data_IF_855948963324
#
_entry.id   IF_855948963324
#
_cell.length_a   1.000
_cell.length_b   1.000
_cell.length_c   1.000
_cell.angle_alpha   90.00
_cell.angle_beta   90.00
_cell.angle_gamma   90.00
#
_symmetry.space_group_name_H-M   'P 1'
#
loop_
_entity.id
_entity.type
_entity.pdbx_description
1 polymer ?
#
# COMPACT_ATOMS: atom_id res chain seq x y z
N UNK A 1 -1.87 -15.84 29.85
CA UNK A 1 -1.24 -14.49 29.02
C UNK A 1 -2.83 -13.35 29.29
N UNK A 2 -3.20 -12.88 30.49
CA UNK A 2 -4.20 -11.79 30.59
C UNK A 2 -4.09 -10.70 29.48
N UNK A 3 -5.23 -10.29 28.91
CA UNK A 3 -5.38 -9.20 27.86
C UNK A 3 -6.35 -7.92 28.80
N UNK A 4 -5.90 -6.82 28.92
CA UNK A 4 -6.80 -5.71 29.03
C UNK A 4 -6.58 -4.43 28.45
N UNK A 5 -7.81 -3.77 28.20
CA UNK A 5 -7.32 -2.36 27.68
C UNK A 5 -6.99 -0.90 28.92
N UNK A 6 -6.27 -0.13 28.76
CA UNK A 6 -6.40 0.96 29.94
C UNK A 6 -6.28 2.25 29.24
N UNK A 7 -6.67 3.31 29.46
CA UNK A 7 -6.79 4.69 29.09
C UNK A 7 -5.11 5.42 29.71
N UNK A 8 -4.37 5.69 29.11
CA UNK A 8 -3.04 6.40 29.55
C UNK A 8 -3.23 7.88 29.39
N UNK A 9 -2.57 8.47 29.90
CA UNK A 9 -2.39 9.95 29.65
C UNK A 9 -2.08 10.26 27.94
N UNK A 10 -1.45 8.87 27.70
CA UNK A 10 -1.20 9.42 25.79
C UNK A 10 -2.16 8.02 24.90
N UNK A 11 -3.55 8.24 25.38
CA UNK A 11 -4.37 7.72 24.92
C UNK A 11 -4.65 6.26 25.19
N UNK A 12 -5.12 5.32 24.44
CA UNK A 12 -5.38 3.72 25.13
C UNK A 12 -4.28 3.10 24.56
N UNK A 13 -4.06 2.43 25.56
CA UNK A 13 -3.36 1.02 25.76
C UNK A 13 -3.80 -0.04 25.57
N UNK A 14 -2.90 -1.51 24.83
CA UNK A 14 -3.35 -2.88 24.77
C UNK A 14 -2.64 -3.32 26.09
N UNK A 15 -2.79 -3.47 27.19
CA UNK A 15 -2.14 -4.19 28.23
C UNK A 15 -1.59 -5.77 27.93
N UNK A 16 -0.87 -6.43 28.31
CA UNK A 16 -0.49 -7.49 27.97
C UNK A 16 0.08 -8.29 29.35
N UNK A 17 -0.47 -8.91 30.22
CA UNK A 17 0.34 -9.23 31.86
C UNK A 17 0.65 -10.75 31.35
N UNK A 18 1.57 -10.36 31.24
CA UNK A 18 2.92 -12.37 31.67
C UNK A 18 2.21 -12.69 33.06
N UNK A 19 2.54 -14.15 32.11
CA UNK A 19 2.66 -15.18 33.44
C UNK A 19 4.02 -14.75 34.45
N UNK A 20 4.59 -15.07 35.72
CA UNK A 20 5.57 -14.49 36.42
C UNK A 20 6.80 -15.17 36.10
N UNK A 21 6.53 -16.76 35.41
CA UNK A 21 7.72 -17.54 34.82
C UNK A 21 8.09 -17.32 33.34
N UNK A 22 7.16 -16.22 32.44
CA UNK A 22 7.82 -16.32 31.36
C UNK A 22 8.77 -15.33 31.03
N UNK A 23 10.00 -16.08 30.43
CA UNK A 23 11.16 -14.65 29.88
C UNK A 23 10.57 -13.77 28.78
N UNK A 24 11.16 -12.83 29.19
CA UNK A 24 11.25 -12.10 28.54
C UNK A 24 12.32 -11.64 27.87
N UNK A 25 12.62 -11.01 26.23
CA UNK A 25 13.67 -11.03 25.80
C UNK A 25 13.70 -9.46 25.75
N UNK A 26 14.48 -8.68 26.62
CA UNK A 26 14.57 -7.64 26.94
C UNK A 26 15.20 -6.57 25.48
N UNK A 27 16.00 -6.88 25.02
CA UNK A 27 16.89 -6.87 23.89
C UNK A 27 15.86 -6.47 22.85
N UNK A 28 14.79 -7.30 22.76
CA UNK A 28 13.72 -6.93 21.49
C UNK A 28 12.88 -5.62 21.82
N UNK A 29 12.21 -5.60 23.00
CA UNK A 29 11.76 -4.40 23.32
C UNK A 29 12.91 -3.32 22.93
N UNK A 30 14.07 -2.92 23.16
CA UNK A 30 14.73 -2.05 23.11
C UNK A 30 15.28 -1.75 21.57
N UNK A 31 15.13 -2.91 21.17
CA UNK A 31 15.08 -2.88 19.62
C UNK A 31 13.77 -2.40 18.60
N UNK A 32 12.69 -2.60 18.91
CA UNK A 32 10.97 -2.00 19.21
C UNK A 32 11.47 -0.39 19.11
N UNK A 33 11.91 -0.17 20.67
CA UNK A 33 12.14 1.22 21.09
C UNK A 33 12.98 2.21 20.38
N UNK A 34 14.15 2.02 20.07
CA UNK A 34 14.92 2.29 19.37
C UNK A 34 14.79 2.41 17.97
N UNK A 35 14.15 1.62 17.27
CA UNK A 35 13.92 1.47 15.90
C UNK A 35 12.40 1.56 15.66
N UNK A 36 11.90 2.73 15.82
CA UNK A 36 10.68 2.64 15.39
C UNK A 36 9.62 2.56 14.12
N UNK A 37 8.73 1.23 14.04
CA UNK A 37 8.48 0.83 13.02
C UNK A 37 6.72 1.34 12.43
N UNK A 38 6.24 1.46 11.45
CA UNK A 38 5.03 1.95 11.83
C UNK A 38 4.52 0.91 12.07
N UNK A 39 4.89 -0.02 11.30
CA UNK A 39 3.74 -1.45 11.20
C UNK A 39 3.84 -2.66 12.87
N UNK A 40 4.92 -2.14 13.52
CA UNK A 40 4.79 -2.62 14.84
C UNK A 40 4.40 -1.47 15.67
N UNK A 41 3.53 -1.69 17.32
CA UNK A 41 3.24 -0.86 17.88
C UNK A 41 4.29 -0.84 18.83
N UNK A 42 4.58 0.64 19.14
CA UNK A 42 5.19 0.80 20.43
C UNK A 42 5.17 0.14 21.72
N UNK A 43 6.23 -0.24 22.53
CA UNK A 43 5.98 -1.15 23.47
C UNK A 43 6.49 -0.67 24.74
N UNK A 44 6.00 -0.24 25.83
CA UNK A 44 6.72 -0.27 27.13
C UNK A 44 6.46 -1.45 27.96
N UNK A 45 7.67 -1.69 28.59
CA UNK A 45 7.70 -2.79 29.82
C UNK A 45 7.67 -2.53 31.37
N UNK A 46 6.74 -2.93 31.70
CA UNK A 46 6.47 -2.29 33.07
C UNK A 46 6.16 -3.27 34.41
N UNK A 47 6.07 -3.43 35.79
CA UNK A 47 6.09 -4.08 36.91
C UNK A 47 5.18 -3.57 37.67
N UNK A 48 3.91 -4.13 37.65
CA UNK A 48 2.96 -4.20 38.63
C UNK A 48 2.80 -5.47 39.19
N UNK A 49 2.84 -5.40 41.12
CA UNK A 49 2.11 -6.25 41.94
C UNK A 49 3.22 -7.82 41.04
N UNK A 50 4.40 -7.85 41.41
CA UNK A 50 5.29 -8.96 40.50
C UNK A 50 4.89 -9.66 39.43
N UNK A 51 3.75 -8.71 38.90
CA UNK A 51 3.84 -9.55 37.30
C UNK A 51 4.39 -8.23 36.28
N UNK A 52 4.62 -8.98 34.69
CA UNK A 52 5.68 -8.14 33.90
C UNK A 52 4.61 -7.70 32.93
N UNK A 53 3.99 -6.42 32.85
CA UNK A 53 3.11 -6.19 31.53
C UNK A 53 4.19 -5.42 30.65
N UNK A 54 3.41 -5.74 29.14
CA UNK A 54 3.57 -5.04 28.01
C UNK A 54 2.69 -4.12 27.93
N UNK A 55 2.52 -2.55 28.03
CA UNK A 55 1.82 -1.90 27.23
C UNK A 55 2.48 -1.39 25.53
N UNK A 56 1.29 -1.69 25.39
CA UNK A 56 1.10 -0.89 23.79
C UNK A 56 0.30 0.13 23.41
N UNK A 57 0.95 1.33 22.88
CA UNK A 57 0.03 2.23 22.55
C UNK A 57 -0.47 2.30 21.56
N UNK A 58 -1.83 2.37 21.42
CA UNK A 58 -2.81 2.15 20.05
C UNK A 58 -2.75 3.34 19.11
N UNK A 59 -2.90 4.70 19.74
CA UNK A 59 -3.40 6.13 19.25
C UNK A 59 -4.80 5.76 18.26
N UNK A 60 -4.71 6.27 17.20
CA UNK A 60 -5.94 6.32 16.34
C UNK A 60 -6.46 5.00 15.93
N UNK A 61 -5.74 3.58 15.69
CA UNK A 61 -6.02 2.95 15.77
C UNK A 61 -7.19 1.90 16.47
N UNK A 62 -7.81 1.32 15.16
CA UNK A 62 -8.66 0.53 16.19
C UNK A 62 -8.25 -1.15 15.51
N UNK A 63 -8.95 -2.33 16.34
CA UNK A 63 -8.46 -3.80 15.59
C UNK A 63 -9.08 -3.95 14.88
N UNK A 64 -8.16 -4.44 14.40
CA UNK A 64 -8.73 -5.43 12.52
C UNK A 64 -9.93 -6.02 12.84
N UNK A 65 -10.60 -7.09 14.11
CA UNK A 65 -11.71 -7.43 14.41
C UNK A 65 -12.88 -6.25 14.20
N UNK A 66 -12.63 -5.67 14.95
CA UNK A 66 -13.16 -4.27 14.85
C UNK A 66 -13.84 -3.38 13.84
N UNK A 67 -12.64 -3.31 12.66
CA UNK A 67 -12.81 -2.69 11.15
C UNK A 67 -13.42 -3.69 10.68
N UNK A 68 -13.32 -4.89 10.59
CA UNK A 68 -14.18 -5.37 9.72
C UNK A 68 -15.59 -5.40 10.17
N UNK A 69 -15.96 -5.54 11.33
CA UNK A 69 -17.12 -5.50 12.10
C UNK A 69 -17.79 -4.36 11.56
N UNK A 70 -17.04 -3.18 11.73
CA UNK A 70 -17.44 -1.73 11.36
C UNK A 70 -17.81 -1.35 10.00
N UNK A 71 -16.96 -2.14 9.11
CA UNK A 71 -16.76 -1.85 7.38
C UNK A 71 -17.18 -3.16 6.63
N UNK A 72 -18.57 -3.49 7.18
CA UNK A 72 -19.33 -4.48 6.31
C UNK A 72 -19.04 -4.99 4.39
N UNK A 73 -18.10 -3.94 3.79
CA UNK A 73 -17.76 -3.86 2.14
C UNK A 73 -16.46 -4.35 2.34
N UNK A 74 -15.60 -4.27 2.78
CA UNK A 74 -14.63 -4.85 2.52
C UNK A 74 -13.92 -6.06 1.32
N UNK A 75 -13.71 -5.39 0.36
CA UNK A 75 -12.72 -6.02 -1.04
C UNK A 75 -11.88 -7.29 -0.89
N UNK A 76 -11.95 -8.32 -1.69
CA UNK A 76 -10.50 -9.20 -1.42
C UNK A 76 -9.41 -8.41 -1.60
N UNK A 77 -9.13 -7.21 -2.35
CA UNK A 77 -8.13 -6.65 -2.51
C UNK A 77 -7.63 -6.07 -0.96
N UNK A 78 -8.53 -5.55 -0.50
CA UNK A 78 -7.89 -4.62 0.72
C UNK A 78 -7.48 -6.08 2.00
N UNK A 79 -8.08 -7.01 2.48
CA UNK A 79 -7.55 -8.29 2.65
C UNK A 79 -6.16 -9.17 2.15
N UNK A 80 -6.17 -8.77 0.68
CA UNK A 80 -4.67 -9.22 0.23
C UNK A 80 -3.71 -8.21 0.47
N UNK A 81 -4.22 -6.72 0.28
CA UNK A 81 -3.05 -5.82 1.11
C UNK A 81 -2.59 -5.92 2.55
N UNK A 82 -3.77 -6.09 3.36
CA UNK A 82 -3.46 -6.15 4.82
C UNK A 82 -2.87 -6.95 5.05
N UNK A 83 -2.56 -8.33 3.85
CA UNK A 83 -2.02 -10.02 4.29
C UNK A 83 -0.60 -9.80 3.70
N UNK A 84 -0.56 -8.74 2.49
CA UNK A 84 1.17 -8.43 2.38
C UNK A 84 2.17 -7.18 3.26
N UNK A 85 0.79 -6.13 4.04
CA UNK A 85 1.57 -5.62 4.63
C UNK A 85 2.01 -6.33 6.01
N UNK A 86 1.38 -7.07 6.41
CA UNK A 86 1.56 -7.97 7.60
C UNK A 86 2.98 -9.24 7.13
N UNK A 87 3.31 -9.61 5.67
CA UNK A 87 4.37 -10.35 5.00
C UNK A 87 5.30 -9.25 5.34
N UNK A 88 5.41 -8.23 4.61
CA UNK A 88 6.58 -7.38 4.77
C UNK A 88 6.74 -6.94 5.92
N UNK A 89 5.94 -6.36 7.63
CA UNK A 89 6.56 -5.90 8.44
C UNK A 89 6.98 -7.20 8.91
N UNK A 90 6.84 -8.59 9.02
CA UNK A 90 7.54 -9.77 9.39
C UNK A 90 8.91 -10.17 8.58
N UNK A 91 8.92 -10.05 7.23
CA UNK A 91 10.54 -9.76 6.55
C UNK A 91 11.40 -8.73 7.37
N UNK A 92 10.87 -7.52 7.31
CA UNK A 92 11.52 -6.40 7.87
C UNK A 92 12.14 -6.56 9.45
N UNK A 93 11.18 -7.15 10.02
CA UNK A 93 11.00 -7.41 11.24
C UNK A 93 12.95 -8.19 11.81
N UNK A 94 13.27 -9.36 10.59
CA UNK A 94 14.60 -9.75 10.62
C UNK A 94 15.56 -8.93 10.74
N UNK A 95 15.85 -7.32 10.51
CA UNK A 95 16.65 -6.68 10.33
C UNK A 95 16.68 -5.81 11.36
N UNK A 96 16.12 -6.04 12.21
CA UNK A 96 15.83 -5.86 14.11
C UNK A 96 16.00 -6.60 14.66
N UNK A 97 16.54 -7.54 14.48
CA UNK A 97 16.45 -8.84 15.07
C UNK A 97 15.43 -9.39 15.95
N UNK A 98 14.51 -9.06 15.50
CA UNK A 98 12.80 -9.83 15.73
C UNK A 98 12.62 -10.75 15.34
N UNK A 99 11.99 -11.86 15.54
CA UNK A 99 11.56 -12.70 15.43
C UNK A 99 10.23 -13.05 14.68
N UNK A 100 10.21 -13.63 13.43
CA UNK A 100 8.28 -13.51 13.36
C UNK A 100 7.54 -14.51 13.95
N UNK A 101 7.97 -14.86 14.65
CA UNK A 101 6.66 -15.91 15.23
C UNK A 101 6.51 -15.10 17.17
N UNK A 102 7.07 -13.69 16.98
CA UNK A 102 6.66 -13.00 18.29
C UNK A 102 5.69 -12.09 17.72
N UNK A 103 5.22 -12.12 16.17
CA UNK A 103 3.76 -11.36 15.96
C UNK A 103 2.75 -12.38 16.53
N UNK A 104 1.74 -11.40 17.21
CA UNK A 104 0.67 -11.74 17.29
C UNK A 104 -0.24 -12.01 16.31
N UNK A 105 -0.62 -12.93 15.19
CA UNK A 105 -1.52 -13.11 13.97
C UNK A 105 -2.50 -13.59 14.42
N UNK A 106 -3.60 -12.42 14.99
CA UNK A 106 -5.04 -12.68 15.39
C UNK A 106 -5.50 -11.04 14.91
N UNK A 107 -6.92 -10.73 14.73
CA UNK A 107 -7.77 -9.82 14.54
C UNK A 107 -7.74 -8.82 15.68
N UNK A 108 -7.67 -9.67 16.88
CA UNK A 108 -7.83 -8.40 17.91
C UNK A 108 -6.20 -8.01 18.27
N UNK A 109 -5.24 -8.30 17.89
CA UNK A 109 -3.63 -7.77 17.93
C UNK A 109 -3.14 -7.18 17.04
N UNK A 110 -3.90 -6.84 15.36
CA UNK A 110 -3.54 -6.50 14.73
C UNK A 110 -4.61 -5.46 14.50
N UNK A 111 -3.70 -3.84 14.47
CA UNK A 111 -4.50 -3.21 14.09
C UNK A 111 -4.50 -1.83 13.21
N UNK A 112 -5.65 -1.39 13.07
CA UNK A 112 -5.76 -0.41 11.41
C UNK A 112 -6.22 0.98 11.60
N UNK A 113 -5.46 1.32 11.03
CA UNK A 113 -5.95 3.26 11.00
C UNK A 113 -7.11 3.38 9.78
N UNK A 114 -8.35 3.51 10.26
CA UNK A 114 -9.48 3.75 9.44
C UNK A 114 -9.16 4.17 7.98
N UNK A 115 -8.30 5.52 7.83
CA UNK A 115 -8.44 6.55 7.18
C UNK A 115 -7.27 6.08 6.27
N UNK A 116 -6.07 5.66 6.66
CA UNK A 116 -4.98 5.27 5.65
C UNK A 116 -4.79 3.76 5.25
N UNK A 117 -5.42 3.07 6.10
CA UNK A 117 -5.60 1.58 5.67
C UNK A 117 -3.92 0.87 6.40
N UNK A 118 -3.17 1.36 7.08
CA UNK A 118 -2.17 1.14 7.56
C UNK A 118 -2.17 0.55 9.08
N UNK A 119 -1.26 -0.69 8.62
CA UNK A 119 -1.36 -2.12 9.79
C UNK A 119 -0.59 -1.55 10.94
N UNK A 120 -0.26 -1.84 12.48
CA UNK A 120 0.17 -2.17 13.20
C UNK A 120 0.05 -3.55 14.01
N UNK A 121 0.78 -4.01 14.18
CA UNK A 121 0.60 -5.10 14.96
C UNK A 121 1.71 -5.51 16.12
N UNK A 122 0.80 -6.21 17.33
CA UNK A 122 1.46 -6.28 18.20
C UNK A 122 2.69 -7.43 18.18
N UNK A 123 3.63 -6.96 18.70
CA UNK A 123 4.85 -8.17 18.78
C UNK A 123 5.27 -8.43 20.58
N UNK A 124 5.33 -9.73 21.09
CA UNK A 124 5.14 -10.22 22.19
C UNK A 124 7.12 -10.96 21.90
N UNK A 125 7.36 -9.89 22.35
CA UNK A 125 9.03 -10.82 23.18
C UNK A 125 9.24 -11.45 23.80
N UNK A 126 8.91 -12.53 23.67
CA UNK A 126 8.81 -14.22 24.62
C UNK A 126 9.58 -14.74 23.66
N UNK A 127 10.04 -16.04 24.15
CA UNK A 127 10.52 -17.14 23.24
C UNK A 127 8.91 -18.25 23.34
N UNK A 128 8.75 -17.99 21.60
CA UNK A 128 7.62 -18.57 20.90
C UNK A 128 7.81 -19.88 20.54
N UNK A 129 7.38 -20.96 20.24
CA UNK A 129 7.86 -22.22 19.30
C UNK A 129 6.40 -22.45 18.26
N UNK A 130 5.87 -21.27 18.28
CA UNK A 130 4.44 -21.80 17.36
C UNK A 130 5.22 -21.69 15.48
N UNK A 131 4.21 -22.55 15.28
CA UNK A 131 4.36 -22.28 13.51
C UNK A 131 3.89 -21.34 12.69
N UNK A 132 4.59 -20.29 12.56
CA UNK A 132 4.47 -18.86 11.84
C UNK A 132 3.26 -19.31 10.44
N UNK A 133 3.70 -20.14 10.01
CA UNK A 133 3.19 -20.61 8.41
C UNK A 133 1.46 -20.66 8.91
N UNK A 134 1.17 -21.83 10.00
CA UNK A 134 -0.18 -21.99 10.58
C UNK A 134 -0.72 -20.51 11.19
N UNK A 135 0.05 -20.11 11.95
CA UNK A 135 -0.83 -18.44 12.12
C UNK A 135 -1.31 -17.52 11.40
N UNK A 136 -0.29 -17.63 10.26
CA UNK A 136 0.09 -17.05 9.01
C UNK A 136 -1.95 -17.10 8.50
N UNK A 137 -1.80 -18.63 8.27
CA UNK A 137 -3.18 -19.34 7.34
C UNK A 137 -3.97 -19.39 8.37
N UNK A 138 -4.15 -19.34 9.63
CA UNK A 138 -5.44 -19.06 10.11
C UNK A 138 -5.49 -17.53 10.83
N UNK A 139 -5.05 -16.87 10.42
CA UNK A 139 -5.55 -14.90 10.28
C UNK A 139 -6.16 -15.18 8.35
N UNK A 140 -5.79 -15.62 7.70
CA UNK A 140 -6.43 -15.41 6.45
C UNK A 140 -7.46 -15.96 6.41
N UNK A 141 -7.89 -17.00 7.37
CA UNK A 141 -9.15 -18.23 7.16
C UNK A 141 -10.18 -17.13 7.89
N UNK A 142 -9.29 -16.41 9.22
CA UNK A 142 -10.48 -15.68 10.11
C UNK A 142 -10.62 -14.45 8.85
N UNK A 143 -10.28 -13.91 8.21
CA UNK A 143 -10.40 -12.63 7.32
C UNK A 143 -11.49 -12.90 6.37
N UNK A 144 -11.06 -14.24 5.90
CA UNK A 144 -12.01 -14.51 4.46
C UNK A 144 -13.37 -15.01 5.24
N UNK A 145 -13.52 -15.34 6.45
CA UNK A 145 -14.83 -15.60 7.22
C UNK A 145 -15.42 -14.91 7.44
N UNK A 146 -14.86 -13.69 8.13
CA UNK A 146 -15.31 -12.35 8.60
C UNK A 146 -15.61 -11.75 7.93
N UNK A 147 -15.16 -11.61 6.13
CA UNK A 147 -15.69 -10.62 5.71
C UNK A 147 -16.83 -11.49 4.67
N UNK A 148 -18.00 -10.07 4.44
CA UNK A 148 -19.04 -11.27 3.23
C UNK A 148 -18.64 -11.84 1.75
N UNK A 149 -19.08 -12.73 1.77
CA UNK A 149 -18.76 -13.14 0.17
C UNK A 149 -19.16 -13.09 -0.76
N UNK A 150 -20.64 -12.38 -0.43
CA UNK A 150 -21.08 -11.29 -1.48
C UNK A 150 -20.30 -10.33 -2.16
N UNK A 151 -19.67 -9.34 -1.39
CA UNK A 151 -18.51 -8.83 -1.71
C UNK A 151 -17.44 -9.52 -2.65
N UNK A 152 -17.19 -10.44 -2.96
CA UNK A 152 -16.50 -11.61 -3.33
C UNK A 152 -16.60 -11.45 -4.73
N UNK A 153 -18.20 -11.24 -5.44
CA UNK A 153 -18.88 -11.57 -6.05
C UNK A 153 -18.02 -11.35 -7.62
N UNK A 154 -17.18 -10.30 -7.98
CA UNK A 154 -16.39 -9.43 -8.76
C UNK A 154 -15.15 -10.34 -8.75
N UNK A 155 -14.67 -11.18 -7.94
CA UNK A 155 -13.23 -11.71 -7.78
C UNK A 155 -13.17 -12.84 -7.69
N UNK A 156 -14.17 -13.86 -7.96
CA UNK A 156 -14.01 -14.66 -7.63
C UNK A 156 -13.14 -16.05 -7.99
N UNK A 157 -12.99 -15.70 -9.61
CA UNK A 157 -11.13 -16.44 -10.00
C UNK A 157 -10.10 -16.76 -8.98
N UNK A 158 -9.83 -14.97 -8.16
CA UNK A 158 -8.92 -14.89 -7.28
C UNK A 158 -8.97 -15.17 -5.98
N UNK A 159 -10.43 -15.14 -5.66
CA UNK A 159 -10.79 -15.92 -4.49
C UNK A 159 -10.65 -17.10 -4.34
N UNK A 160 -10.43 -18.11 -5.14
CA UNK A 160 -10.42 -19.78 -6.04
C UNK A 160 -8.75 -20.00 -5.91
N UNK A 161 -8.54 -19.31 -6.36
CA UNK A 161 -7.25 -18.68 -6.25
C UNK A 161 -6.36 -19.10 -4.82
N UNK A 162 -7.20 -18.29 -3.96
CA UNK A 162 -6.74 -18.28 -2.57
C UNK A 162 -6.95 -19.03 -1.83
N UNK A 163 -7.74 -19.61 -1.90
CA UNK A 163 -8.77 -21.00 -1.38
C UNK A 163 -8.02 -22.16 -1.73
N UNK A 164 -7.62 -22.06 -3.14
CA UNK A 164 -6.85 -23.40 -3.65
C UNK A 164 -5.73 -23.28 -2.71
N UNK A 165 -4.82 -22.11 -2.70
CA UNK A 165 -3.44 -21.82 -1.84
C UNK A 165 -3.43 -22.21 -0.48
N UNK A 166 -4.40 -21.82 0.12
CA UNK A 166 -4.69 -22.24 1.84
C UNK A 166 -4.86 -23.55 1.91
N UNK A 167 -5.40 -24.01 1.13
CA UNK A 167 -5.59 -25.30 1.24
C UNK A 167 -4.83 -26.47 0.94
N UNK A 168 -3.32 -25.94 0.29
CA UNK A 168 -2.48 -26.75 0.17
C UNK A 168 -1.57 -27.30 1.16
N UNK A 169 -1.17 -28.30 1.67
CA UNK A 169 -0.15 -28.98 2.17
C UNK A 169 0.83 -28.12 2.93
N UNK A 170 1.66 -27.54 1.48
CA UNK A 170 2.33 -26.72 1.61
C UNK A 170 2.75 -24.84 2.20
N UNK A 171 1.51 -24.57 2.87
CA UNK A 171 1.46 -22.88 2.78
C UNK A 171 2.46 -22.16 3.62
N UNK A 172 3.13 -21.82 3.00
CA UNK A 172 4.52 -21.01 3.38
C UNK A 172 4.14 -19.32 3.12
N UNK A 173 5.10 -18.63 4.08
CA UNK A 173 4.39 -17.08 3.56
C UNK A 173 5.29 -16.41 2.25
N UNK A 174 6.50 -17.00 1.84
CA UNK A 174 6.70 -17.07 0.57
C UNK A 174 6.24 -17.14 -0.63
N UNK A 175 5.29 -18.44 -0.61
CA UNK A 175 4.44 -18.70 -1.58
C UNK A 175 2.84 -17.74 -1.62
N UNK A 176 2.45 -17.02 -0.43
CA UNK A 176 1.40 -16.48 -0.26
C UNK A 176 1.91 -15.15 -0.76
N UNK A 177 3.32 -14.61 -0.67
CA UNK A 177 3.68 -13.51 -0.89
C UNK A 177 3.20 -13.60 -2.14
N UNK A 178 4.09 -14.41 -2.90
CA UNK A 178 3.78 -14.73 -4.61
C UNK A 178 2.70 -14.70 -5.61
N UNK A 179 1.64 -15.55 -4.59
CA UNK A 179 0.03 -15.34 -4.92
C UNK A 179 -0.39 -13.91 -4.98
N UNK A 180 -0.08 -13.85 -3.99
CA UNK A 180 -0.69 -11.83 -3.79
C UNK A 180 -0.04 -11.16 -4.63
N UNK A 181 1.36 -10.83 -5.09
CA UNK A 181 2.19 -10.34 -6.76
C UNK A 181 1.25 -11.00 -7.43
N UNK A 182 1.12 -12.14 -7.77
CA UNK A 182 0.44 -12.62 -9.56
C UNK A 182 -0.63 -12.10 -9.51
N UNK A 183 -2.01 -12.07 -8.43
CA UNK A 183 -3.05 -11.48 -8.27
C UNK A 183 -2.75 -9.94 -8.76
N UNK A 184 -2.22 -9.02 -8.18
CA UNK A 184 -1.90 -8.15 -7.97
C UNK A 184 -1.74 -7.68 -9.97
N UNK A 185 -0.71 -8.61 -10.71
CA UNK A 185 -0.50 -8.39 -12.22
C UNK A 185 -1.72 -8.77 -12.48
N UNK A 186 -2.58 -9.96 -12.97
CA UNK A 186 -3.62 -9.75 -13.15
C UNK A 186 -4.98 -8.85 -13.31
N UNK A 187 -4.86 -7.97 -12.01
CA UNK A 187 -5.78 -7.15 -11.97
C UNK A 187 -5.16 -6.34 -13.00
N UNK A 188 -3.89 -5.83 -13.04
CA UNK A 188 -3.41 -5.18 -13.68
C UNK A 188 -3.76 -4.79 -15.13
N UNK A 189 -3.48 -6.11 -15.56
CA UNK A 189 -3.39 -6.48 -17.03
C UNK A 189 -5.42 -6.21 -17.55
N UNK A 190 -5.76 -6.41 -17.04
CA UNK A 190 -7.65 -6.93 -17.11
C UNK A 190 -7.74 -5.82 -16.81
N UNK A 191 -7.59 -4.75 -16.00
CA UNK A 191 -7.86 -3.13 -16.13
C UNK A 191 -7.29 -2.87 -17.58
N UNK A 192 -6.37 -3.23 -18.33
CA UNK A 192 -5.83 -2.29 -18.96
C UNK A 192 -6.59 -2.83 -20.35
N UNK A 193 -6.55 -4.26 -20.29
CA UNK A 193 -7.63 -4.68 -21.15
C UNK A 193 -9.36 -4.51 -21.20
N UNK A 194 -9.82 -4.01 -20.13
CA UNK A 194 -10.77 -3.36 -20.21
C UNK A 194 -10.95 -1.90 -20.77
N UNK A 195 -9.83 -1.16 -20.56
CA UNK A 195 -10.14 0.06 -20.89
C UNK A 195 -9.34 0.02 -22.26
N UNK A 196 -9.06 -0.95 -23.33
CA UNK A 196 -9.11 -0.70 -24.43
C UNK A 196 -10.12 -0.90 -25.40
N UNK A 197 -11.13 -2.47 -24.73
CA UNK A 197 -12.19 -2.49 -25.25
C UNK A 197 -13.21 -1.28 -24.64
N UNK A 198 -13.26 -0.43 -23.77
CA UNK A 198 -14.02 0.59 -23.96
C UNK A 198 -13.49 1.66 -24.53
N UNK A 199 -12.43 1.76 -25.17
CA UNK A 199 -11.54 2.47 -26.31
C UNK A 199 -12.07 2.03 -27.70
N UNK A 200 -12.55 0.46 -28.13
CA UNK A 200 -13.12 -0.32 -29.22
C UNK A 200 -14.49 0.23 -29.42
N UNK A 201 -15.13 0.42 -28.27
CA UNK A 201 -16.42 0.34 -28.21
C UNK A 201 -17.14 1.71 -28.51
N UNK A 202 -16.47 3.22 -28.42
CA UNK A 202 -16.68 4.60 -28.80
C UNK A 202 -16.99 4.78 -30.28
N UNK A 203 -18.05 5.07 -30.75
CA UNK A 203 -18.17 5.30 -32.12
C UNK A 203 -17.26 5.71 -32.99
N UNK A 204 -16.89 5.32 -34.02
CA UNK A 204 -15.64 5.93 -34.74
C UNK A 204 -15.87 7.43 -35.03
N UNK A 205 -15.54 8.69 -34.78
CA UNK A 205 -15.63 9.91 -35.42
C UNK A 205 -14.39 10.05 -36.21
N UNK A 206 -14.75 10.05 -37.53
CA UNK A 206 -13.54 10.65 -38.24
C UNK A 206 -13.14 11.97 -38.08
N UNK A 207 -12.37 11.90 -36.93
CA UNK A 207 -11.57 13.09 -36.54
C UNK A 207 -10.28 12.93 -37.59
N UNK A 208 -9.96 14.00 -38.16
CA UNK A 208 -8.50 14.31 -38.95
C UNK A 208 -7.28 14.22 -38.06
N UNK A 209 -6.55 13.50 -38.52
CA UNK A 209 -5.06 12.55 -37.64
C UNK A 209 -4.59 14.40 -37.70
N UNK A 210 -4.64 15.38 -36.54
CA UNK A 210 -3.45 16.01 -35.90
C UNK A 210 -3.42 15.84 -34.32
N UNK A 211 -2.52 15.27 -33.97
CA UNK A 211 -2.24 14.18 -32.95
C UNK A 211 -2.30 15.11 -31.57
N UNK A 212 -3.49 14.79 -30.73
CA UNK A 212 -3.83 14.94 -29.32
C UNK A 212 -3.16 14.31 -28.33
N UNK A 213 -2.17 14.62 -27.90
CA UNK A 213 -1.71 13.73 -26.62
C UNK A 213 -2.49 14.04 -25.27
N UNK A 214 -3.52 12.71 -24.75
CA UNK A 214 -4.19 12.56 -23.65
C UNK A 214 -2.97 13.13 -22.74
N UNK A 215 -3.15 14.43 -22.13
CA UNK A 215 -2.88 14.61 -20.93
C UNK A 215 -3.70 14.09 -19.58
N UNK A 216 -2.77 13.06 -19.39
CA UNK A 216 -3.06 13.26 -17.55
C UNK A 216 -3.53 13.87 -17.02
N UNK A 217 -4.57 14.80 -16.48
CA UNK A 217 -5.30 16.02 -15.67
C UNK A 217 -4.53 15.69 -14.80
N UNK A 218 -3.37 16.00 -14.16
CA UNK A 218 -3.29 17.20 -13.04
C UNK A 218 -4.29 18.01 -13.14
N UNK A 219 -5.24 17.91 -12.68
CA UNK A 219 -6.35 19.05 -12.51
C UNK A 219 -5.89 20.54 -12.86
N UNK A 220 -5.31 20.94 -14.15
CA UNK A 220 -5.16 22.77 -14.33
C UNK A 220 -5.96 23.49 -12.75
N UNK A 221 -6.68 23.18 -12.33
CA UNK A 221 -6.90 23.68 -11.29
C UNK A 221 -6.16 23.67 -10.27
N UNK A 222 -5.67 22.82 -9.93
CA UNK A 222 -4.27 23.10 -8.58
C UNK A 222 -3.55 24.25 -8.35
N UNK A 223 -3.15 24.43 -10.02
CA UNK A 223 -2.24 25.60 -10.18
C UNK A 223 -2.81 27.26 -10.21
N UNK A 224 -4.31 26.79 -10.86
CA UNK A 224 -4.90 28.36 -10.65
C UNK A 224 -5.55 28.73 -9.44
N UNK A 225 -6.05 27.63 -8.44
CA UNK A 225 -6.14 27.59 -7.07
C UNK A 225 -4.66 27.93 -6.16
N UNK A 226 -3.65 27.80 -6.60
CA UNK A 226 -2.58 28.24 -5.83
C UNK A 226 -2.19 29.57 -6.49
N UNK A 227 -2.07 30.34 -7.67
CA UNK A 227 -1.99 31.41 -8.52
C UNK A 227 -3.14 32.63 -8.06
N UNK A 228 -4.54 32.14 -7.61
CA UNK A 228 -5.61 32.28 -7.00
C UNK A 228 -5.44 33.04 -5.47
N UNK A 229 -5.17 31.97 -4.97
CA UNK A 229 -4.59 31.90 -3.83
C UNK A 229 -3.42 33.05 -3.50
N UNK A 230 -2.53 33.04 -3.94
CA UNK A 230 -1.32 34.66 -3.93
C UNK A 230 -2.11 35.65 -4.62
N UNK A 231 -2.78 35.48 -5.21
CA UNK A 231 -3.47 37.13 -5.55
C UNK A 231 -4.08 37.38 -4.30
N UNK A 232 -5.37 36.59 -3.89
CA UNK A 232 -5.42 37.10 -2.20
C UNK A 232 -5.23 37.45 -1.14
N UNK A 233 -3.46 36.36 -1.08
CA UNK A 233 -2.72 36.92 -0.02
C UNK A 233 -2.05 37.98 -0.39
N UNK A 234 -2.03 38.70 -1.53
CA UNK A 234 -1.41 39.46 -1.93
C UNK A 234 -2.28 40.81 -1.47
N UNK A 235 -3.49 40.78 -1.86
CA UNK A 235 -4.52 41.67 -1.21
C UNK A 235 -4.83 41.59 0.09
N UNK A 236 -4.69 40.78 0.79
CA UNK A 236 -4.90 40.47 2.79
C UNK A 236 -3.74 41.77 2.97
N UNK A 237 -2.56 40.81 2.53
CA UNK A 237 -1.46 42.17 2.99
C UNK A 237 -1.39 43.62 2.42
N UNK A 238 -1.64 44.15 1.84
CA UNK A 238 -1.83 45.06 1.12
C UNK A 238 -2.91 45.92 2.27
N UNK A 239 -4.33 45.35 2.36
CA UNK A 239 -4.89 45.74 3.66
C UNK A 239 -4.41 45.95 4.95
N UNK A 240 -3.70 45.23 5.05
CA UNK A 240 -3.07 44.89 5.97
C UNK A 240 -1.50 46.53 6.15
N UNK A 241 -1.17 46.66 5.28
CA UNK A 241 0.02 47.75 5.07
C UNK A 241 -0.66 49.11 4.90
N UNK A 242 -2.23 49.09 4.90
CA UNK A 242 -2.96 50.57 5.11
C UNK A 242 -2.67 50.51 6.29
N UNK A 243 -2.98 49.97 7.28
CA UNK A 243 -3.13 49.81 8.90
C UNK A 243 -1.97 50.52 9.44
N UNK A 244 -0.46 49.78 8.54
CA UNK A 244 0.61 50.77 9.27
C UNK A 244 1.07 51.72 8.95
N UNK A 245 0.59 52.36 8.81
CA UNK A 245 0.73 53.54 7.89
C UNK A 245 2.37 54.60 8.61
N UNK A 246 2.94 54.20 9.40
CA UNK A 246 4.36 54.42 9.97
C UNK A 246 5.55 54.23 9.48
N UNK A 247 5.98 53.12 8.84
CA UNK A 247 6.65 52.47 8.59
C UNK A 247 7.26 52.98 6.76
N UNK A 248 7.69 53.80 6.55
CA UNK A 248 8.06 53.72 4.98
C UNK A 248 9.16 52.79 4.22
N UNK A 249 9.98 52.42 4.86
CA UNK A 249 11.33 51.59 4.61
C UNK A 249 11.22 50.23 5.09
N UNK A 250 10.18 50.09 5.59
CA UNK A 250 10.23 48.34 5.42
C UNK A 250 9.20 47.31 5.01
N UNK A 251 8.31 48.71 4.11
CA UNK A 251 6.95 48.28 3.21
C UNK A 251 8.51 48.06 1.62
N UNK A 252 9.24 48.73 1.54
CA UNK A 252 9.81 48.69 0.61
C UNK A 252 11.09 47.28 0.49
N UNK A 253 11.40 46.99 1.63
CA UNK A 253 12.07 46.01 1.84
C UNK A 253 11.13 44.54 1.88
N UNK A 254 9.73 44.64 2.63
CA UNK A 254 9.07 43.77 2.36
C UNK A 254 8.66 43.59 0.67
N UNK A 255 8.15 44.71 -0.07
CA UNK A 255 8.18 44.36 -1.99
C UNK A 255 9.08 43.99 -2.53
N UNK A 256 10.31 43.92 -2.24
CA UNK A 256 11.51 43.26 -2.84
C UNK A 256 11.25 42.21 -2.49
N UNK A 257 11.47 41.73 -1.03
CA UNK A 257 11.40 40.48 -0.88
C UNK A 257 10.75 39.27 -1.34
N UNK A 258 9.31 39.97 -1.11
CA UNK A 258 8.09 39.19 -1.71
C UNK A 258 8.27 38.79 -3.37
N UNK A 259 9.02 39.97 -4.27
CA UNK A 259 9.48 39.93 -5.83
C UNK A 259 10.30 39.06 -5.82
N UNK A 260 11.50 38.78 -5.01
CA UNK A 260 12.27 37.78 -5.19
C UNK A 260 11.96 36.43 -4.86
N UNK A 261 10.96 35.54 -3.90
CA UNK A 261 10.38 35.21 -3.80
C UNK A 261 9.34 34.66 -5.16
N UNK A 262 8.30 35.26 -5.55
CA UNK A 262 7.69 34.77 -5.85
C UNK A 262 8.61 34.45 -8.00
N UNK A 263 9.49 35.46 -8.16
CA UNK A 263 10.46 34.85 -9.00
C UNK A 263 11.50 33.68 -9.14
N UNK A 264 11.33 33.27 -7.92
CA UNK A 264 12.08 32.29 -7.37
C UNK A 264 11.20 30.78 -7.28
N UNK A 265 9.72 30.91 -6.73
CA UNK A 265 8.95 29.97 -7.45
C UNK A 265 8.93 30.00 -8.97
N UNK A 266 8.41 30.91 -9.55
CA UNK A 266 8.65 30.48 -10.98
C UNK A 266 9.42 29.81 -11.75
N UNK A 267 10.76 30.09 -11.23
CA UNK A 267 11.71 29.47 -11.46
C UNK A 267 12.20 27.98 -10.78
N UNK A 268 11.55 27.68 -9.97
CA UNK A 268 11.39 26.26 -9.52
C UNK A 268 10.48 25.04 -10.28
N UNK A 269 9.29 25.78 -10.63
CA UNK A 269 8.06 25.77 -10.94
C UNK A 269 8.93 25.22 -12.73
N UNK A 270 9.51 26.40 -13.61
CA UNK A 270 10.18 26.03 -14.59
C UNK A 270 11.10 24.35 -15.30
N UNK A 271 11.90 24.58 -13.35
CA UNK A 271 12.49 23.00 -13.66
C UNK A 271 11.98 21.85 -13.40
N UNK A 272 11.04 22.47 -12.22
CA UNK A 272 9.89 20.85 -12.49
C UNK A 272 9.60 20.51 -13.48
N UNK A 273 9.01 21.54 -14.16
CA UNK A 273 8.11 21.00 -15.80
C UNK A 273 8.96 20.41 -16.75
N UNK A 274 10.22 20.96 -16.61
CA UNK A 274 11.63 20.53 -17.85
C UNK A 274 11.82 19.44 -17.11
N UNK A 275 11.60 18.68 -15.74
CA UNK A 275 12.17 17.45 -15.28
C UNK A 275 11.28 16.66 -15.54
N UNK A 276 10.27 16.97 -15.51
CA UNK A 276 8.71 16.09 -15.86
C UNK A 276 8.93 15.59 -17.52
N UNK A 277 9.11 16.85 -18.30
CA UNK A 277 9.17 16.13 -19.62
C UNK A 277 10.51 15.24 -20.04
N UNK A 278 11.42 15.29 -19.29
CA UNK A 278 12.80 14.31 -19.24
C UNK A 278 12.69 13.05 -19.16
N UNK A 279 11.58 12.59 -18.06
CA UNK A 279 10.92 11.44 -17.52
C UNK A 279 9.98 10.84 -18.67
N UNK A 280 8.95 11.81 -19.28
CA UNK A 280 7.95 11.31 -20.29
C UNK A 280 8.51 10.60 -21.43
N UNK A 281 9.70 11.51 -21.83
CA UNK A 281 10.50 11.22 -22.98
C UNK A 281 11.22 9.73 -22.91
N UNK A 282 11.72 9.28 -21.53
CA UNK A 282 12.51 8.14 -21.31
C UNK A 282 11.26 6.51 -20.85
N UNK A 283 10.67 7.17 -20.90
CA UNK A 283 9.26 5.90 -20.66
C UNK A 283 9.07 5.75 -21.92
N UNK A 284 8.69 6.54 -22.86
CA UNK A 284 8.24 6.89 -24.41
C UNK A 284 9.20 5.99 -24.82
N UNK A 285 10.45 6.22 -24.55
CA UNK A 285 11.36 4.63 -25.35
C UNK A 285 11.60 3.63 -24.57
N UNK A 286 11.46 3.11 -23.54
CA UNK A 286 11.51 1.97 -22.85
C UNK A 286 10.33 1.41 -23.16
N UNK A 287 8.91 1.70 -23.00
CA UNK A 287 7.76 0.98 -24.17
C UNK A 287 7.50 0.91 -25.53
N UNK A 288 8.68 1.39 -26.10
CA UNK A 288 8.35 0.97 -27.37
C UNK A 288 10.11 0.07 -27.62
N UNK A 289 10.66 -0.47 -26.72
CA UNK A 289 11.65 -1.45 -27.07
C UNK A 289 10.94 -2.99 -26.25
N UNK A 290 10.01 -1.79 -25.65
CA UNK A 290 8.79 -3.75 -24.72
C UNK A 290 7.88 -4.00 -25.99
N UNK A 291 7.39 -3.18 -26.41
CA UNK A 291 6.44 -3.75 -27.65
C UNK A 291 7.15 -4.55 -29.10
N UNK A 292 8.61 -4.30 -28.99
CA UNK A 292 9.21 -5.03 -29.75
C UNK A 292 9.17 -6.99 -29.21
N UNK A 293 9.46 -6.92 -27.81
CA UNK A 293 9.39 -8.02 -27.43
C UNK A 293 7.78 -8.88 -27.22
N UNK A 294 7.26 -8.45 -27.15
CA UNK A 294 5.88 -9.10 -27.47
C UNK A 294 5.07 -9.16 -28.90
N UNK A 295 5.73 -8.66 -29.84
CA UNK A 295 5.38 -9.13 -30.88
C UNK A 295 6.85 -10.20 -31.36
N UNK A 296 7.54 -10.27 -30.73
CA UNK A 296 8.65 -11.79 -31.44
C UNK A 296 8.05 -12.94 -30.31
N UNK A 297 7.04 -12.94 -29.22
CA UNK A 297 6.65 -13.61 -28.47
C UNK A 297 5.45 -14.23 -29.10
N UNK A 298 4.61 -13.53 -29.88
CA UNK A 298 3.71 -13.84 -30.45
C UNK A 298 3.98 -14.66 -31.54
N UNK A 299 4.84 -14.02 -32.43
CA UNK A 299 5.53 -15.07 -33.88
C UNK A 299 5.45 -16.40 -33.29
N UNK A 300 6.27 -16.47 -32.53
CA UNK A 300 7.20 -17.58 -31.45
C UNK A 300 5.98 -18.39 -31.69
N UNK A 301 4.51 -18.01 -30.56
CA UNK A 301 3.68 -19.47 -30.74
C UNK A 301 2.97 -19.55 -31.67
N UNK A 302 2.33 -18.62 -32.45
CA UNK A 302 2.19 -18.99 -33.85
C UNK A 302 3.15 -20.05 -34.46
N UNK A 303 4.09 -19.93 -34.74
CA UNK A 303 5.25 -21.08 -35.69
C UNK A 303 5.21 -22.24 -34.12
N UNK A 304 4.64 -22.09 -33.38
CA UNK A 304 4.71 -23.44 -32.39
C UNK A 304 3.42 -24.31 -32.50
N UNK A 305 2.47 -23.42 -32.63
CA UNK A 305 1.02 -24.13 -33.19
C UNK A 305 0.66 -24.67 -34.61
N UNK A 306 1.66 -24.25 -35.62
CA UNK A 306 1.68 -24.90 -36.56
C UNK A 306 2.46 -26.11 -36.65
N UNK A 307 3.68 -26.47 -36.29
CA UNK A 307 4.33 -27.81 -36.18
C UNK A 307 3.57 -28.56 -35.10
N UNK A 308 2.49 -28.00 -34.02
CA UNK A 308 2.24 -29.26 -33.64
C UNK A 308 0.86 -29.83 -34.15
N UNK A 309 0.39 -29.28 -35.15
CA UNK A 309 -0.53 -29.37 -35.72
C UNK A 309 0.12 -30.20 -37.74
N UNK A 310 1.48 -29.77 -37.61
CA UNK A 310 2.15 -30.59 -38.74
C UNK A 310 1.91 -32.35 -38.04
N UNK A 311 2.60 -32.12 -36.74
CA UNK A 311 3.02 -33.53 -35.95
C UNK A 311 1.95 -34.48 -36.02
N UNK A 312 0.78 -33.86 -35.57
CA UNK A 312 -0.73 -34.36 -35.43
C UNK A 312 -1.03 -34.79 -36.75
N UNK A 313 -0.74 -34.12 -37.58
CA UNK A 313 -1.32 -34.73 -38.72
C UNK A 313 -0.68 -36.41 -39.25
N UNK A 314 1.02 -36.15 -39.12
CA UNK A 314 1.85 -37.04 -39.85
C UNK A 314 1.71 -38.41 -38.62
N UNK A 315 1.06 -38.08 -37.70
CA UNK A 315 0.42 -38.86 -36.65
C UNK A 315 -0.24 -39.74 -37.04
N UNK A 316 -1.24 -39.45 -37.93
CA UNK A 316 -2.29 -40.33 -38.20
C UNK A 316 -2.07 -40.90 -39.75
N UNK A 317 -1.18 -40.39 -40.39
CA UNK A 317 -0.71 -40.73 -41.57
C UNK A 317 -0.15 -42.38 -41.30
N UNK A 318 0.75 -41.98 -40.20
CA UNK A 318 1.21 -43.07 -39.90
C UNK A 318 0.41 -44.63 -39.30
N UNK A 319 -0.39 -44.14 -38.99
CA UNK A 319 -1.41 -45.25 -38.35
C UNK A 319 -2.61 -46.12 -39.08
N UNK A 320 -2.93 -45.83 -40.25
CA UNK A 320 -3.40 -46.18 -41.43
C UNK A 320 -2.23 -46.89 -42.30
#
# INVERSE_FOLDING_TARGET
MKVSYEKTINGQCLVLSLQKETKIIDFQIEMIRYNPHPQILPVEKRKLNNQTELCYLLGEHLSLEQYCYDHENMMLNEILKIMESIINCINISRDYLLYGYGFLLDMRYIFIHPITKSIAMVYQPVKLTDDLNAKLKGLLEMLMTTVSMDNFKKEKDILKQVEEYRNKKEFCIAGLQNLIRETKVSYRMNKLELQKLKELEKPFRLSTVIGDRTKQNCSMNSVYFFLLFQVVLMFILACFLEELGKIGNAIIIFGIAIASLTVANILAIDKYILKKKSIDKKEEKIIKDEGWQGQLVEKMVREKDILRKEFAHKKEELST
#
